data_IF_584997356159
#
_entry.id   IF_584997356159
#
_cell.length_a   1.000
_cell.length_b   1.000
_cell.length_c   1.000
_cell.angle_alpha   90.00
_cell.angle_beta   90.00
_cell.angle_gamma   90.00
#
_symmetry.space_group_name_H-M   'P 1'
#
loop_
_entity.id
_entity.type
_entity.pdbx_description
1 polymer ?
#
# COMPACT_ATOMS: atom_id res chain seq x y z
N UNK A 1 -6.96 29.98 22.39
CA UNK A 1 -5.51 29.79 21.97
C UNK A 1 -6.03 29.14 20.92
N UNK A 2 -7.50 28.60 20.45
CA UNK A 2 -7.52 27.23 19.32
C UNK A 2 -7.28 27.94 17.92
N UNK A 3 -7.42 28.88 17.84
CA UNK A 3 -7.48 29.55 16.48
C UNK A 3 -6.59 29.27 15.60
N UNK A 4 -5.55 29.45 15.99
CA UNK A 4 -4.24 29.11 15.47
C UNK A 4 -3.44 27.90 14.55
N UNK A 5 -4.05 27.06 15.29
CA UNK A 5 -3.72 25.66 14.31
C UNK A 5 -5.13 25.41 13.11
N UNK A 6 -6.26 25.86 13.52
CA UNK A 6 -7.28 25.76 12.12
C UNK A 6 -6.86 26.14 11.66
N UNK A 7 -6.54 27.73 11.68
CA UNK A 7 -5.47 28.60 10.90
C UNK A 7 -4.31 27.75 9.83
N UNK A 8 -3.39 27.76 10.57
CA UNK A 8 -2.41 26.40 10.06
C UNK A 8 -3.07 25.10 9.15
N UNK A 9 -3.53 24.41 9.56
CA UNK A 9 -4.34 23.01 9.20
C UNK A 9 -5.16 23.56 7.82
N UNK A 10 -5.74 24.93 8.10
CA UNK A 10 -6.44 25.43 6.61
C UNK A 10 -5.58 26.21 5.88
N UNK A 11 -4.47 26.61 5.92
CA UNK A 11 -3.38 27.36 5.31
C UNK A 11 -2.90 26.25 4.83
N UNK A 12 -2.41 25.07 5.26
CA UNK A 12 -1.67 23.70 4.98
C UNK A 12 -2.44 22.61 4.40
N UNK A 13 -3.63 22.46 4.55
CA UNK A 13 -4.45 21.47 4.13
C UNK A 13 -5.39 22.19 3.12
N UNK A 14 -4.91 21.90 2.01
CA UNK A 14 -5.87 22.48 1.00
C UNK A 14 -7.28 21.60 0.49
N UNK A 15 -8.54 22.00 0.34
CA UNK A 15 -9.02 20.86 0.08
C UNK A 15 -9.19 20.00 -1.32
N UNK A 16 -8.58 20.28 -2.17
CA UNK A 16 -8.33 19.82 -3.48
C UNK A 16 -7.52 18.38 -2.87
N UNK A 17 -7.18 18.22 -1.78
CA UNK A 17 -6.34 16.84 -1.53
C UNK A 17 -7.13 16.19 -0.40
N UNK A 18 -6.67 15.13 -0.36
CA UNK A 18 -6.93 13.85 0.29
C UNK A 18 -5.70 14.24 0.93
N UNK A 19 -5.91 13.97 2.74
CA UNK A 19 -4.81 14.40 3.83
C UNK A 19 -5.29 12.97 4.50
N UNK A 20 -3.85 12.51 5.17
CA UNK A 20 -3.60 11.75 6.34
C UNK A 20 -2.49 12.09 7.13
N UNK A 21 -2.42 12.15 8.37
CA UNK A 21 -1.55 12.55 9.33
C UNK A 21 -1.64 11.69 11.14
N UNK A 22 -0.03 11.80 11.82
CA UNK A 22 -0.47 11.33 13.03
C UNK A 22 0.97 12.04 13.01
N UNK A 23 0.41 11.97 14.95
CA UNK A 23 1.06 13.20 15.86
C UNK A 23 2.46 11.98 16.43
N UNK A 24 3.52 12.50 17.05
CA UNK A 24 4.30 11.69 17.88
C UNK A 24 5.24 12.38 18.39
N UNK A 25 5.51 12.56 19.48
CA UNK A 25 6.49 13.46 20.65
C UNK A 25 6.13 15.23 19.48
N UNK A 26 5.38 15.93 19.77
CA UNK A 26 5.52 16.92 19.39
C UNK A 26 5.75 17.30 17.71
N UNK A 27 5.72 16.30 16.76
CA UNK A 27 6.13 16.42 16.18
C UNK A 27 4.67 15.58 14.75
N UNK A 28 4.45 16.23 14.02
CA UNK A 28 3.08 16.09 13.01
C UNK A 28 3.85 15.20 11.89
N UNK A 29 3.81 14.07 11.59
CA UNK A 29 3.86 13.55 10.26
C UNK A 29 2.59 13.62 9.27
N UNK A 30 2.76 14.03 8.15
CA UNK A 30 1.57 13.81 7.27
C UNK A 30 1.63 13.42 5.68
N UNK A 31 1.27 13.60 4.82
CA UNK A 31 1.31 13.06 3.43
C UNK A 31 -0.41 13.77 2.99
N UNK A 32 -0.69 14.50 1.98
CA UNK A 32 -1.20 14.82 0.82
C UNK A 32 -1.20 13.96 -0.45
N UNK A 33 -2.44 14.12 -1.27
CA UNK A 33 -2.74 12.80 -2.24
C UNK A 33 -3.86 13.88 -3.17
N UNK A 34 -3.19 14.49 -4.33
CA UNK A 34 -4.72 15.19 -5.14
C UNK A 34 -5.91 14.30 -5.12
N UNK A 35 -7.46 15.08 -4.73
CA UNK A 35 -8.54 14.12 -5.07
C UNK A 35 -8.65 13.59 -6.33
N UNK A 36 -8.73 14.50 -7.49
CA UNK A 36 -8.66 14.05 -8.93
C UNK A 36 -7.65 13.56 -9.78
N UNK A 37 -6.56 12.00 -8.49
CA UNK A 37 -5.99 11.38 -8.61
C UNK A 37 -6.42 10.35 -9.59
N UNK A 38 -6.48 9.56 -10.51
CA UNK A 38 -6.88 7.97 -11.10
C UNK A 38 -7.90 7.26 -10.16
N UNK A 39 -8.60 6.98 -10.25
CA UNK A 39 -9.74 6.10 -9.36
C UNK A 39 -8.60 4.89 -9.00
N UNK A 40 -8.15 4.45 -9.95
CA UNK A 40 -7.40 2.63 -10.34
C UNK A 40 -5.68 2.51 -9.71
N UNK A 41 -5.52 3.90 -8.99
CA UNK A 41 -4.28 4.58 -8.65
C UNK A 41 -3.71 3.83 -7.10
N UNK A 42 -2.43 3.05 -7.13
CA UNK A 42 -2.54 1.96 -6.19
C UNK A 42 -2.05 2.96 -4.95
N UNK A 43 -2.04 4.38 -4.83
CA UNK A 43 -2.05 5.46 -3.86
C UNK A 43 -3.01 5.91 -3.18
N UNK A 44 -2.80 6.95 -2.22
CA UNK A 44 -3.38 7.65 -1.06
C UNK A 44 -2.35 8.53 -0.32
N UNK A 45 -3.21 8.97 0.34
CA UNK A 45 -2.50 9.99 1.36
C UNK A 45 -2.64 9.27 2.46
N UNK A 46 -3.22 8.48 3.05
CA UNK A 46 -2.75 6.96 4.03
C UNK A 46 -1.59 6.33 3.69
N UNK A 47 -1.56 5.46 1.96
CA UNK A 47 -0.87 4.85 1.73
C UNK A 47 0.41 5.91 1.85
N UNK A 48 0.92 6.54 1.15
CA UNK A 48 2.02 7.77 0.75
C UNK A 48 2.70 8.08 2.49
N UNK A 49 1.45 8.63 3.94
CA UNK A 49 1.93 8.62 5.21
C UNK A 49 2.59 7.41 5.54
N UNK A 50 1.82 5.92 5.11
CA UNK A 50 2.42 4.83 5.77
C UNK A 50 3.23 4.41 5.42
N UNK A 51 4.10 4.33 4.22
CA UNK A 51 5.28 4.26 3.39
C UNK A 51 6.22 4.93 3.62
N UNK A 52 6.09 6.31 3.69
CA UNK A 52 6.86 6.65 4.19
C UNK A 52 7.52 7.36 5.47
N UNK A 53 6.62 7.12 6.75
CA UNK A 53 7.14 6.77 8.18
C UNK A 53 8.38 5.60 8.30
N UNK A 54 7.95 4.82 7.83
CA UNK A 54 8.89 3.44 7.08
C UNK A 54 9.82 3.03 6.42
N UNK A 55 9.76 3.63 5.42
CA UNK A 55 11.22 4.20 4.32
C UNK A 55 12.03 5.51 5.03
N UNK A 56 11.75 6.52 6.29
CA UNK A 56 12.43 7.48 6.69
C UNK A 56 12.32 6.76 8.37
N UNK A 57 11.72 6.19 8.73
CA UNK A 57 12.17 5.95 10.07
C UNK A 57 11.86 4.43 10.90
N UNK A 58 12.86 3.42 9.99
CA UNK A 58 12.48 2.35 10.09
C UNK A 58 12.51 1.80 11.43
N UNK A 59 13.28 1.95 12.43
CA UNK A 59 13.43 1.53 13.88
C UNK A 59 11.91 2.08 14.20
N UNK A 60 11.49 3.37 14.32
CA UNK A 60 10.65 4.46 15.17
C UNK A 60 9.33 3.76 14.74
N UNK A 61 9.10 3.41 13.35
CA UNK A 61 8.03 3.32 12.53
C UNK A 61 7.14 2.84 13.32
N UNK A 62 7.14 1.96 13.92
CA UNK A 62 5.93 1.55 14.88
C UNK A 62 5.86 2.29 16.00
N UNK A 63 6.81 2.75 16.95
CA UNK A 63 6.09 3.77 17.94
C UNK A 63 5.70 4.78 17.33
N UNK A 64 5.66 5.53 16.03
CA UNK A 64 4.74 6.41 15.17
C UNK A 64 3.41 6.09 14.96
N UNK A 65 3.50 5.29 14.08
CA UNK A 65 2.37 4.45 13.90
C UNK A 65 1.40 3.86 14.50
N UNK A 66 1.63 3.37 15.98
CA UNK A 66 0.91 3.16 16.73
C UNK A 66 0.04 3.97 17.42
N UNK A 67 0.44 5.13 17.19
CA UNK A 67 -0.40 6.83 17.53
C UNK A 67 -1.95 6.60 16.43
N UNK A 68 -2.68 7.39 17.40
CA UNK A 68 -3.89 7.77 16.19
C UNK A 68 -3.78 8.15 14.93
N UNK A 69 -4.24 7.32 13.67
CA UNK A 69 -3.80 8.12 12.82
C UNK A 69 -5.25 8.85 11.83
N UNK A 70 -4.92 10.09 11.60
CA UNK A 70 -6.29 10.57 11.42
C UNK A 70 -6.26 10.87 9.80
N UNK A 71 -7.58 11.42 8.91
CA UNK A 71 -8.06 11.44 7.96
C UNK A 71 -8.84 12.33 7.49
N UNK A 72 -8.81 12.93 6.64
CA UNK A 72 -9.94 13.80 6.24
C UNK A 72 -10.79 13.13 5.08
N UNK A 73 -10.25 11.86 4.28
CA UNK A 73 -11.32 11.31 3.75
C UNK A 73 -11.85 9.67 3.82
N UNK A 74 -12.75 9.25 3.16
CA UNK A 74 -13.35 7.90 3.33
C UNK A 74 -11.87 7.13 2.66
N UNK A 75 -11.03 6.41 3.67
CA UNK A 75 -10.18 5.34 3.74
C UNK A 75 -11.15 4.51 2.60
N UNK A 76 -9.96 3.96 1.47
CA UNK A 76 -10.46 2.96 0.63
C UNK A 76 -10.17 1.31 1.37
N UNK A 77 -11.00 0.25 0.55
CA UNK A 77 -10.21 -1.10 0.99
C UNK A 77 -9.26 -1.27 0.91
N UNK A 78 -8.41 -0.86 0.54
CA UNK A 78 -6.64 -0.94 0.52
C UNK A 78 -5.79 0.09 1.78
N UNK A 79 -6.58 1.57 1.96
CA UNK A 79 -6.28 1.68 3.10
C UNK A 79 -6.65 1.22 4.33
N UNK A 80 -7.58 0.91 4.55
CA UNK A 80 -7.77 -0.28 5.61
C UNK A 80 -7.51 -1.25 5.64
N UNK A 81 -6.93 -2.06 4.90
CA UNK A 81 -5.74 -3.24 4.45
C UNK A 81 -4.94 -2.58 5.41
N UNK A 82 -4.29 -1.44 4.46
CA UNK A 82 -2.80 -0.59 5.44
C UNK A 82 -3.03 -0.57 6.86
N UNK A 83 -3.56 0.04 7.18
CA UNK A 83 -4.23 0.56 8.57
C UNK A 83 -3.55 -0.41 9.50
N UNK A 84 -5.05 -1.13 9.03
CA UNK A 84 -5.45 -2.69 10.21
C UNK A 84 -3.69 -3.55 10.14
N UNK A 85 -2.72 -3.79 9.02
CA UNK A 85 -1.80 -3.88 9.40
C UNK A 85 -0.39 -3.32 10.43
N UNK A 86 -0.42 -1.79 10.12
CA UNK A 86 0.88 -1.42 10.85
C UNK A 86 0.30 -0.11 11.83
N UNK A 87 -1.19 0.36 12.05
CA UNK A 87 -1.25 1.44 12.46
C UNK A 87 -2.66 1.35 13.39
N UNK A 88 -3.03 0.22 13.11
CA UNK A 88 -4.41 -0.13 13.85
C UNK A 88 -5.66 0.99 14.43
N UNK A 89 -5.67 2.31 14.33
CA UNK A 89 -6.04 2.59 14.83
C UNK A 89 -5.98 4.27 14.08
N UNK A 90 -7.25 4.75 13.80
CA UNK A 90 -8.03 5.59 12.39
C UNK A 90 -8.87 6.51 13.13
N UNK A 91 -8.87 7.33 12.73
CA UNK A 91 -10.22 8.57 12.99
C UNK A 91 -10.92 9.35 11.69
N UNK A 92 -11.75 8.80 11.13
CA UNK A 92 -12.21 9.94 9.86
C UNK A 92 -12.60 10.76 10.64
N UNK A 93 -12.19 12.25 10.75
CA UNK A 93 -12.50 13.45 11.64
C UNK A 93 -13.75 14.36 10.02
N UNK A 94 -13.84 13.80 8.20
CA UNK A 94 -14.49 14.50 7.53
C UNK A 94 -14.14 15.51 7.57
N UNK A 95 -14.46 16.27 6.25
CA UNK A 95 -14.46 17.95 6.43
C UNK A 95 -16.12 18.54 6.79
N UNK A 96 -16.32 18.13 8.17
CA UNK A 96 -17.31 18.94 8.35
C UNK A 96 -17.03 19.70 9.27
N UNK A 97 -17.59 21.09 8.77
CA UNK A 97 -17.06 22.30 9.24
C UNK A 97 -17.33 23.08 10.65
N UNK A 98 -18.05 21.70 11.18
CA UNK A 98 -18.82 22.33 12.92
C UNK A 98 -17.99 20.92 13.92
N UNK A 99 -17.03 20.32 13.55
CA UNK A 99 -16.67 19.32 14.08
C UNK A 99 -14.40 19.66 14.29
N UNK A 100 -14.15 20.65 13.96
CA UNK A 100 -12.88 20.89 13.75
C UNK A 100 -12.00 20.99 15.03
N UNK A 101 -13.09 20.84 16.13
CA UNK A 101 -11.94 20.85 17.49
C UNK A 101 -11.12 19.52 17.33
N UNK A 102 -10.19 19.34 16.49
CA UNK A 102 -9.42 18.64 17.10
C UNK A 102 -8.55 18.84 18.02
N UNK A 103 -8.38 19.03 19.48
CA UNK A 103 -7.71 18.73 20.97
C UNK A 103 -6.51 18.86 20.62
N UNK A 104 -5.87 19.94 20.53
CA UNK A 104 -4.39 20.22 20.22
C UNK A 104 -3.51 19.37 21.26
N UNK A 105 -2.66 18.82 20.55
CA UNK A 105 -1.66 18.15 21.45
C UNK A 105 -0.66 19.91 21.69
N UNK A 106 -0.48 20.20 23.49
CA UNK A 106 -0.39 21.59 23.23
C UNK A 106 1.14 21.42 23.01
N UNK A 107 1.76 20.99 22.80
CA UNK A 107 3.21 20.68 22.11
C UNK A 107 3.45 20.51 20.83
N UNK A 108 2.90 20.80 19.90
CA UNK A 108 3.22 20.84 18.37
C UNK A 108 4.59 21.86 17.85
N UNK A 109 5.62 20.57 18.08
CA UNK A 109 6.71 21.93 17.65
C UNK A 109 7.25 21.47 16.05
N UNK A 110 6.75 20.38 15.73
CA UNK A 110 7.65 20.47 13.90
C UNK A 110 6.88 19.52 13.31
N UNK A 111 6.65 19.65 11.96
CA UNK A 111 5.97 19.20 10.81
C UNK A 111 6.69 18.69 10.16
N UNK A 112 6.90 17.30 9.36
CA UNK A 112 6.87 16.57 8.53
C UNK A 112 6.43 15.83 7.27
N UNK A 113 6.58 16.46 5.86
CA UNK A 113 5.82 15.50 5.26
C UNK A 113 6.45 14.77 4.18
N UNK A 114 5.60 13.70 3.67
CA UNK A 114 6.08 12.22 2.59
C UNK A 114 5.61 12.74 1.82
N UNK A 115 6.83 13.25 0.37
CA UNK A 115 6.53 12.82 -0.67
C UNK A 115 6.11 14.74 -1.03
N UNK A 116 6.18 14.86 -2.43
CA UNK A 116 5.29 16.10 -3.29
C UNK A 116 3.94 16.06 -2.78
N UNK A 117 3.35 17.10 -2.61
CA UNK A 117 1.41 17.01 -2.96
C UNK A 117 1.34 16.40 -4.36
N UNK A 118 1.47 16.49 -5.06
CA UNK A 118 1.38 16.02 -6.76
C UNK A 118 1.87 15.16 -6.89
N UNK A 119 2.43 14.35 -6.40
CA UNK A 119 3.26 13.28 -6.64
C UNK A 119 2.33 11.82 -5.57
N UNK A 120 1.94 11.28 -6.56
CA UNK A 120 1.63 9.93 -6.27
C UNK A 120 2.19 8.66 -5.27
N UNK A 121 3.12 8.96 -5.12
CA UNK A 121 3.93 7.49 -4.28
C UNK A 121 5.38 8.46 -3.66
N UNK A 122 5.98 8.32 -2.76
CA UNK A 122 6.53 8.60 -1.57
C UNK A 122 8.12 7.99 -2.90
N UNK A 123 8.85 8.80 -3.05
CA UNK A 123 10.48 8.55 -3.48
C UNK A 123 11.02 7.58 -2.79
N UNK A 124 10.92 6.31 -2.40
CA UNK A 124 11.55 5.14 -1.90
C UNK A 124 13.01 5.63 -1.46
N UNK A 125 13.45 5.73 -0.56
CA UNK A 125 15.15 5.18 -0.39
C UNK A 125 15.67 4.32 -0.09
N UNK A 126 14.76 3.19 -0.06
CA UNK A 126 14.98 1.80 0.41
C UNK A 126 15.84 1.19 -0.91
N UNK A 127 16.96 0.08 -0.57
CA UNK A 127 17.62 -0.39 -1.91
C UNK A 127 16.57 -1.13 -2.72
N UNK A 128 16.65 -0.84 -3.78
CA UNK A 128 15.93 -1.74 -5.14
C UNK A 128 16.29 -3.04 -5.08
N UNK A 129 15.67 -4.23 -5.44
CA UNK A 129 16.33 -5.22 -5.49
C UNK A 129 16.20 -5.19 -7.25
N UNK A 130 17.18 -5.68 -7.55
CA UNK A 130 17.91 -5.79 -9.49
C UNK A 130 17.42 -7.47 -9.46
N UNK A 131 16.31 -7.35 -10.18
CA UNK A 131 16.51 -8.64 -10.66
C UNK A 131 17.21 -9.06 -11.60
N UNK A 132 17.69 -10.60 -11.58
CA UNK A 132 18.77 -10.86 -12.22
C UNK A 132 17.93 -12.19 -13.54
N UNK A 133 16.70 -12.57 -12.89
CA UNK A 133 15.72 -13.39 -14.00
C UNK A 133 15.35 -12.33 -15.32
N UNK A 134 15.67 -13.36 -16.50
CA UNK A 134 15.54 -12.90 -17.63
C UNK A 134 14.41 -13.52 -18.10
N UNK A 135 12.98 -14.05 -17.05
CA UNK A 135 11.87 -14.45 -17.74
C UNK A 135 10.98 -12.95 -18.14
N UNK A 136 11.00 -13.30 -19.46
CA UNK A 136 10.11 -11.97 -20.25
C UNK A 136 9.34 -12.50 -20.84
N UNK A 137 8.93 -13.65 -20.12
CA UNK A 137 7.58 -14.64 -20.89
C UNK A 137 6.69 -15.66 -20.42
N UNK A 138 5.96 -15.82 -19.92
CA UNK A 138 5.42 -17.16 -19.18
C UNK A 138 4.13 -17.67 -20.19
N UNK A 139 4.29 -18.73 -20.75
CA UNK A 139 3.53 -19.43 -21.45
C UNK A 139 2.91 -20.59 -20.61
N UNK A 140 3.09 -21.35 -19.32
CA UNK A 140 2.87 -21.82 -18.67
C UNK A 140 2.94 -21.84 -16.98
N UNK A 141 2.12 -22.36 -16.13
CA UNK A 141 1.84 -22.43 -14.89
C UNK A 141 2.80 -22.94 -14.38
N UNK A 142 3.68 -23.97 -15.03
CA UNK A 142 5.18 -24.64 -14.48
C UNK A 142 6.44 -23.66 -14.71
N UNK A 143 6.02 -22.56 -15.90
CA UNK A 143 7.10 -21.61 -16.28
C UNK A 143 7.07 -20.46 -15.11
N UNK A 144 5.44 -20.46 -14.61
CA UNK A 144 5.56 -19.13 -13.73
C UNK A 144 5.46 -19.60 -11.98
N UNK A 145 5.41 -21.06 -12.00
CA UNK A 145 6.06 -21.64 -10.56
C UNK A 145 7.52 -21.26 -10.39
N UNK A 146 8.56 -22.07 -11.55
CA UNK A 146 9.45 -21.73 -11.87
C UNK A 146 10.35 -20.48 -11.43
N UNK A 147 9.68 -18.70 -12.26
CA UNK A 147 9.84 -18.13 -12.25
C UNK A 147 10.03 -17.35 -11.15
N UNK A 148 8.46 -17.64 -9.74
CA UNK A 148 8.49 -17.08 -8.44
C UNK A 148 9.65 -18.12 -7.73
N UNK A 149 10.07 -19.09 -7.91
CA UNK A 149 10.78 -19.52 -7.11
C UNK A 149 12.01 -19.07 -7.64
N UNK A 150 12.33 -18.53 -8.40
CA UNK A 150 13.95 -17.89 -8.98
C UNK A 150 13.91 -16.51 -8.01
N UNK A 151 12.62 -15.60 -8.41
CA UNK A 151 12.35 -14.10 -7.73
C UNK A 151 12.74 -14.77 -6.37
N UNK A 152 11.72 -15.52 -5.25
CA UNK A 152 11.99 -16.00 -3.89
C UNK A 152 13.32 -16.35 -3.69
N UNK A 153 14.57 -16.68 -4.72
CA UNK A 153 15.97 -16.75 -3.84
C UNK A 153 16.44 -15.83 -3.94
N UNK A 154 15.72 -14.51 -4.52
CA UNK A 154 16.84 -13.62 -4.48
C UNK A 154 16.50 -12.13 -3.20
N UNK A 155 15.58 -13.11 -2.48
CA UNK A 155 15.26 -12.38 -0.98
C UNK A 155 16.26 -12.67 0.09
N UNK A 156 16.99 -11.53 0.49
CA UNK A 156 17.88 -11.98 1.73
C UNK A 156 17.49 -12.70 2.33
N UNK A 157 18.54 -13.32 2.93
CA UNK A 157 18.04 -14.13 4.05
C UNK A 157 18.67 -13.07 5.69
N UNK A 158 17.78 -13.15 6.66
CA UNK A 158 18.05 -12.54 7.69
C UNK A 158 18.54 -13.79 8.69
N UNK A 159 19.80 -13.73 9.48
CA UNK A 159 19.93 -14.84 10.38
C UNK A 159 18.95 -14.93 11.55
N UNK A 160 18.38 -13.45 12.62
CA UNK A 160 17.43 -14.22 13.65
C UNK A 160 15.90 -14.33 12.30
N UNK A 161 15.32 -15.58 12.60
CA UNK A 161 13.99 -15.43 12.42
C UNK A 161 13.00 -14.22 12.22
N UNK A 162 13.12 -13.63 13.19
CA UNK A 162 12.07 -12.71 13.42
C UNK A 162 12.35 -11.38 12.34
N UNK A 163 13.22 -11.34 11.68
CA UNK A 163 14.04 -10.91 11.38
C UNK A 163 13.53 -11.27 9.40
N UNK A 164 13.19 -12.74 9.57
CA UNK A 164 13.17 -13.68 8.06
C UNK A 164 11.86 -13.05 7.35
N UNK A 165 11.89 -12.49 6.36
CA UNK A 165 10.74 -11.99 5.73
C UNK A 165 10.21 -13.69 5.20
N UNK A 166 8.80 -13.49 4.99
CA UNK A 166 8.46 -14.16 4.08
C UNK A 166 9.23 -14.37 2.54
N UNK A 167 9.70 -15.45 2.12
CA UNK A 167 9.52 -15.76 0.61
C UNK A 167 8.75 -15.74 -0.31
N UNK A 168 8.17 -14.46 -0.79
CA UNK A 168 6.67 -13.86 -1.70
C UNK A 168 7.24 -13.09 -2.79
N UNK A 169 7.01 -13.62 -3.84
CA UNK A 169 7.40 -13.04 -5.14
C UNK A 169 6.29 -12.90 -5.39
N UNK A 170 5.65 -12.39 -6.61
CA UNK A 170 4.79 -12.10 -7.47
C UNK A 170 5.00 -11.01 -8.77
N UNK A 171 4.13 -11.91 -9.99
CA UNK A 171 4.56 -11.53 -11.60
C UNK A 171 3.12 -11.22 -11.80
N UNK A 172 3.12 -9.70 -13.03
CA UNK A 172 2.15 -9.42 -13.60
C UNK A 172 2.31 -9.70 -14.96
N UNK A 173 1.66 -10.90 -15.99
CA UNK A 173 1.71 -10.46 -17.48
C UNK A 173 0.51 -9.85 -17.86
N UNK A 174 0.87 -9.78 -19.31
CA UNK A 174 -0.41 -9.19 -20.23
C UNK A 174 -1.48 -10.71 -20.39
N UNK A 175 -2.07 -10.60 -21.22
CA UNK A 175 -2.85 -11.87 -22.22
C UNK A 175 -2.35 -12.87 -23.18
N UNK A 176 -0.76 -12.08 -23.36
CA UNK A 176 -0.30 -13.12 -24.00
C UNK A 176 0.75 -13.75 -23.07
N UNK A 177 1.12 -13.84 -22.05
CA UNK A 177 1.94 -14.24 -21.26
C UNK A 177 3.06 -13.74 -21.24
N UNK A 178 3.36 -11.98 -21.45
CA UNK A 178 4.32 -10.71 -21.91
C UNK A 178 4.67 -10.63 -20.23
N UNK A 179 5.70 -10.37 -19.87
CA UNK A 179 6.07 -9.89 -18.12
C UNK A 179 5.59 -8.45 -18.12
N UNK A 180 4.99 -7.69 -17.75
CA UNK A 180 4.97 -6.76 -17.44
C UNK A 180 5.51 -5.79 -15.98
N UNK A 181 5.33 -6.41 -15.15
CA UNK A 181 6.30 -6.08 -13.94
C UNK A 181 6.10 -7.33 -13.12
N UNK A 182 7.43 -6.84 -12.00
CA UNK A 182 8.00 -8.40 -11.15
C UNK A 182 8.30 -7.84 -9.92
N UNK A 183 8.12 -8.24 -8.34
CA UNK A 183 8.43 -7.86 -7.28
C UNK A 183 8.42 -9.15 -6.94
N UNK A 184 9.54 -8.87 -5.65
CA UNK A 184 9.52 -9.72 -4.21
C UNK A 184 8.76 -8.92 -3.04
N UNK A 185 8.38 -9.51 -1.85
CA UNK A 185 8.24 -8.88 -0.88
C UNK A 185 9.11 -8.20 0.17
N UNK A 186 9.43 -7.26 0.63
CA UNK A 186 10.24 -6.11 1.18
C UNK A 186 9.53 -6.10 2.69
N UNK A 187 8.81 -6.46 3.14
CA UNK A 187 8.22 -6.73 4.72
C UNK A 187 9.15 -6.50 5.28
N UNK A 188 10.69 -6.28 5.09
CA UNK A 188 11.22 -6.53 6.52
C UNK A 188 12.06 -5.07 6.18
N UNK A 189 11.67 -4.41 5.36
CA UNK A 189 12.26 -2.84 5.31
C UNK A 189 10.87 -2.03 5.43
N UNK A 190 9.93 -2.25 5.18
CA UNK A 190 8.72 -1.94 5.26
C UNK A 190 7.23 -2.71 5.08
N UNK A 191 6.40 -2.42 6.19
CA UNK A 191 5.49 -3.70 6.91
C UNK A 191 4.94 -3.43 5.25
N UNK A 192 4.43 -2.62 4.51
CA UNK A 192 2.73 -2.48 3.31
C UNK A 192 3.69 -3.18 2.45
N UNK A 193 5.20 -2.86 1.87
CA UNK A 193 6.05 -3.89 0.46
C UNK A 193 5.76 -5.00 0.39
N UNK A 194 4.30 -5.55 0.30
CA UNK A 194 4.40 -7.00 0.13
C UNK A 194 4.68 -7.09 -1.69
N UNK A 195 4.93 -8.43 -1.54
CA UNK A 195 5.34 -8.50 -3.27
C UNK A 195 4.10 -7.96 -4.31
N UNK A 196 2.90 -7.95 -3.81
CA UNK A 196 2.00 -7.82 -4.53
C UNK A 196 1.56 -6.09 -4.84
N UNK A 197 1.91 -5.61 -3.82
CA UNK A 197 2.08 -4.20 -3.22
C UNK A 197 3.12 -3.09 -4.25
N UNK A 198 4.21 -4.01 -4.11
CA UNK A 198 5.08 -3.50 -4.90
C UNK A 198 4.91 -3.94 -6.70
N UNK A 199 4.29 -4.86 -6.90
CA UNK A 199 3.98 -5.27 -8.29
C UNK A 199 3.02 -4.47 -8.55
N UNK A 200 1.89 -3.97 -7.99
CA UNK A 200 1.18 -2.85 -8.47
C UNK A 200 1.76 -1.75 -8.38
N UNK A 201 2.36 -1.05 -7.63
CA UNK A 201 2.84 0.19 -7.51
C UNK A 201 3.99 0.59 -8.26
N UNK A 202 5.01 -0.68 -9.04
CA UNK A 202 6.02 -0.61 -9.83
C UNK A 202 5.31 -0.36 -11.40
N UNK A 203 4.24 -0.92 -11.61
CA UNK A 203 3.78 -1.38 -12.85
C UNK A 203 3.12 0.08 -13.31
N UNK A 204 2.29 0.68 -11.95
CA UNK A 204 1.28 2.30 -12.10
C UNK A 204 2.76 3.10 -12.09
N UNK A 205 3.69 3.28 -11.71
CA UNK A 205 4.64 4.12 -11.76
C UNK A 205 5.48 4.08 -13.47
N UNK A 206 5.60 2.99 -13.80
CA UNK A 206 5.86 2.65 -15.47
C UNK A 206 4.98 3.02 -16.12
N UNK A 207 3.63 3.24 -16.05
CA UNK A 207 2.64 3.12 -16.97
C UNK A 207 1.63 4.02 -16.85
N UNK A 208 1.55 4.67 -15.57
CA UNK A 208 0.52 5.61 -15.05
C UNK A 208 -0.65 5.33 -15.10
N UNK A 209 -1.24 3.90 -15.51
CA UNK A 209 -2.52 3.46 -15.79
C UNK A 209 -2.60 2.04 -14.67
N UNK A 210 -4.13 1.90 -14.10
CA UNK A 210 -4.07 0.57 -13.77
C UNK A 210 -3.87 -0.90 -14.64
N UNK A 211 -4.29 -2.44 -14.42
CA UNK A 211 -4.03 -2.69 -14.69
C UNK A 211 -4.20 -3.50 -16.35
N UNK A 212 -3.88 -3.79 -16.71
CA UNK A 212 -4.50 -3.77 -18.44
C UNK A 212 -5.51 -5.20 -18.30
N UNK A 213 -6.45 -4.87 -19.43
CA UNK A 213 -7.22 -5.63 -19.14
C UNK A 213 -7.16 -7.64 -19.53
N UNK A 214 -7.55 -8.08 -19.07
CA UNK A 214 -7.12 -9.68 -19.28
C UNK A 214 -5.51 -10.13 -18.91
N UNK A 215 -4.79 -9.25 -18.04
CA UNK A 215 -3.96 -9.53 -17.38
C UNK A 215 -3.78 -10.76 -16.45
N UNK A 216 -2.66 -11.44 -15.72
CA UNK A 216 -2.78 -12.85 -15.19
C UNK A 216 -1.84 -12.22 -13.91
N UNK A 217 -2.00 -11.84 -13.33
CA UNK A 217 -1.42 -12.22 -11.72
C UNK A 217 -0.99 -13.51 -11.02
N UNK A 218 0.75 -13.72 -10.78
CA UNK A 218 0.61 -14.74 -10.29
C UNK A 218 1.91 -14.63 -9.20
N UNK A 219 1.22 -15.01 -8.11
CA UNK A 219 1.87 -15.23 -6.86
C UNK A 219 2.09 -16.33 -5.68
N UNK A 220 3.53 -16.33 -5.19
CA UNK A 220 3.67 -17.62 -4.76
C UNK A 220 2.78 -17.96 -3.30
N UNK A 221 2.09 -17.01 -2.74
CA UNK A 221 1.55 -17.00 -1.59
C UNK A 221 -0.17 -16.37 -1.99
N UNK A 222 -0.64 -17.09 -0.89
CA UNK A 222 -2.25 -16.15 -1.03
C UNK A 222 -2.40 -15.04 -0.65
N UNK A 223 -2.41 -14.06 -1.77
CA UNK A 223 -3.09 -12.55 -1.14
C UNK A 223 -3.48 -12.23 0.26
N UNK A 224 -3.09 -11.51 1.02
CA UNK A 224 -3.44 -11.00 1.85
C UNK A 224 -4.84 -9.96 2.18
N UNK A 225 -5.33 -9.21 2.89
CA UNK A 225 -6.38 -8.99 2.55
C UNK A 225 -6.00 -7.11 2.28
N UNK A 226 -4.98 -6.48 2.68
CA UNK A 226 -4.25 -5.57 1.81
C UNK A 226 -3.62 -5.57 0.18
N UNK A 227 -3.22 -6.35 0.03
CA UNK A 227 -3.11 -7.24 -1.55
C UNK A 227 -4.01 -7.28 -2.32
N UNK A 228 -5.15 -7.74 -1.81
CA UNK A 228 -6.10 -8.71 -2.60
C UNK A 228 -7.23 -7.15 -2.63
N UNK A 229 -7.65 -6.44 -1.84
CA UNK A 229 -8.24 -4.83 -2.20
C UNK A 229 -7.44 -3.87 -2.94
N UNK A 230 -6.22 -3.65 -2.94
CA UNK A 230 -5.21 -3.33 -3.92
C UNK A 230 -5.32 -3.87 -5.66
N UNK A 231 -5.55 -5.01 -6.07
CA UNK A 231 -5.75 -5.78 -6.95
C UNK A 231 -6.93 -5.42 -7.34
N UNK A 232 -7.96 -5.34 -6.47
CA UNK A 232 -9.30 -4.81 -6.52
C UNK A 232 -9.24 -3.30 -6.93
N UNK A 233 -8.57 -2.41 -6.24
CA UNK A 233 -8.08 -1.06 -6.65
C UNK A 233 -8.43 -0.93 -8.16
N UNK A 234 -6.98 -1.21 -8.76
CA UNK A 234 -6.42 -1.51 -9.82
C UNK A 234 -7.09 -2.38 -11.58
N UNK A 235 -8.00 -3.27 -10.73
CA UNK A 235 -8.41 -3.70 -12.00
C UNK A 235 -8.93 -2.69 -12.76
N UNK A 236 -9.53 -3.28 -14.19
CA UNK A 236 -10.17 -2.68 -15.09
C UNK A 236 -11.36 -2.55 -14.84
N UNK A 237 -12.48 -1.82 -14.96
CA UNK A 237 -13.91 -1.80 -14.33
C UNK A 237 -14.83 -2.99 -15.17
N UNK A 238 -15.58 -3.12 -14.33
CA UNK A 238 -16.00 -4.51 -15.33
C UNK A 238 -15.54 -5.91 -15.35
N UNK A 239 -14.24 -5.73 -15.07
CA UNK A 239 -13.66 -7.03 -15.48
C UNK A 239 -13.15 -8.02 -14.42
N UNK A 240 -13.15 -9.20 -14.47
CA UNK A 240 -12.51 -10.04 -13.44
C UNK A 240 -10.86 -10.42 -13.95
N UNK A 241 -9.67 -10.22 -12.54
CA UNK A 241 -8.72 -10.26 -12.53
C UNK A 241 -8.07 -11.91 -12.50
N UNK A 242 -7.80 -12.17 -12.98
CA UNK A 242 -6.70 -13.69 -12.81
C UNK A 242 -5.63 -13.48 -11.99
N UNK A 243 -6.11 -14.67 -10.82
CA UNK A 243 -4.87 -14.54 -9.79
C UNK A 243 -4.49 -15.67 -9.71
N UNK A 244 -3.39 -16.04 -9.82
CA UNK A 244 -2.75 -17.67 -9.73
C UNK A 244 -2.17 -17.92 -8.72
N UNK A 245 -2.01 -19.20 -7.59
CA UNK A 245 -0.78 -19.33 -6.53
C UNK A 245 -0.86 -20.95 -6.86
N UNK A 246 0.64 -21.03 -7.58
CA UNK A 246 0.98 -22.27 -7.85
C UNK A 246 1.30 -22.80 -6.58
N UNK A 247 0.53 -23.38 -5.98
CA UNK A 247 0.71 -24.35 -4.93
C UNK A 247 2.08 -25.70 -5.00
N UNK A 248 2.42 -26.09 -4.19
CA UNK A 248 3.82 -27.12 -4.33
C UNK A 248 3.38 -28.72 -4.77
N UNK A 249 2.70 -28.92 -6.02
CA UNK A 249 1.73 -30.44 -6.05
C UNK A 249 0.49 -29.76 -6.39
N UNK A 250 -0.02 -28.35 -6.02
CA UNK A 250 -1.87 -28.51 -6.80
C UNK A 250 -1.74 -27.19 -7.14
N UNK A 251 -2.93 -27.02 -8.44
CA UNK A 251 -3.22 -25.41 -8.56
C UNK A 251 -4.50 -25.27 -8.79
N UNK A 252 -4.39 -24.16 -7.21
CA UNK A 252 -5.37 -23.08 -7.26
C UNK A 252 -5.31 -22.39 -8.24
N UNK A 253 -6.68 -22.09 -9.07
CA UNK A 253 -7.01 -21.10 -9.54
C UNK A 253 -8.03 -20.58 -8.37
N UNK A 254 -7.22 -19.16 -7.95
CA UNK A 254 -7.67 -18.33 -7.56
C UNK A 254 -9.10 -17.70 -8.19
N UNK A 255 -9.24 -17.77 -9.33
CA UNK A 255 -10.40 -17.58 -9.99
C UNK A 255 -11.72 -17.45 -9.28
N UNK A 256 -12.07 -16.01 -8.76
CA UNK A 256 -13.19 -16.03 -7.98
C UNK A 256 -13.16 -15.86 -6.75
N UNK A 257 -12.31 -15.75 -6.07
CA UNK A 257 -12.37 -15.26 -4.79
C UNK A 257 -12.91 -14.09 -4.98
N UNK A 258 -14.32 -13.68 -4.47
CA UNK A 258 -14.62 -12.56 -4.59
C UNK A 258 -13.96 -11.86 -3.53
N UNK A 259 -13.63 -10.96 -4.19
CA UNK A 259 -12.38 -10.04 -3.22
C UNK A 259 -13.27 -8.94 -2.32
N UNK A 260 -14.44 -9.20 -3.21
CA UNK A 260 -15.82 -8.55 -1.72
C UNK A 260 -16.05 -9.01 -0.84
N UNK A 261 -15.99 -10.24 -0.58
CA UNK A 261 -15.80 -11.58 0.49
C UNK A 261 -14.76 -11.28 1.58
N UNK A 262 -13.72 -11.58 1.11
CA UNK A 262 -12.11 -10.88 2.02
C UNK A 262 -12.68 -9.75 2.77
N UNK A 263 -13.34 -8.63 2.00
CA UNK A 263 -13.58 -7.10 2.50
C UNK A 263 -14.90 -7.06 3.54
N UNK A 264 -15.74 -7.90 3.65
CA UNK A 264 -16.85 -8.21 4.45
C UNK A 264 -16.61 -8.32 5.81
N UNK A 265 -15.36 -8.74 6.13
CA UNK A 265 -15.50 -8.06 8.15
C UNK A 265 -14.85 -6.73 7.98
N UNK A 266 -15.99 -5.86 8.50
CA UNK A 266 -15.53 -4.37 8.49
C UNK A 266 -14.84 -4.36 9.87
N UNK A 267 -13.78 -3.31 10.14
CA UNK A 267 -13.10 -2.86 10.96
C UNK A 267 -14.87 -1.49 11.45
N UNK A 268 -15.38 -2.00 12.77
CA UNK A 268 -16.17 -1.05 13.39
C UNK A 268 -15.72 0.08 14.11
N UNK A 269 -15.51 1.74 13.08
CA UNK A 269 -15.22 2.46 13.91
C UNK A 269 -15.08 2.47 15.17
N UNK A 270 -14.21 2.88 15.65
CA UNK A 270 -13.86 3.48 16.85
C UNK A 270 -14.76 4.81 17.09
N UNK A 271 -15.76 4.50 18.26
CA UNK A 271 -16.55 5.90 18.73
C UNK A 271 -15.82 6.83 19.29
N UNK A 272 -15.47 8.15 19.10
CA UNK A 272 -14.26 8.99 20.16
C UNK A 272 -15.36 8.93 21.77
#
# INVERSE_FOLDING_TARGET
>A
MNDSLHFMLSCRFRPSYDWAWVTYRGTIYFAGCPTDRPLNSPSSATVKLLQGIFDRFQDQSFFILRQRLFLNHQPSAMDLGMIRLVAKRWTNIGFSKENNEMNEPQDITSWQEFGKRDELFVESKLPRIRFTSSVDHIGSLEEASQALVELESQIPSAPARHQQARRIAAILTDHKGQVLSRSVQRAWLNKTLHAEVELMQNYFRQHGTGLPPHSTIYVSEQPCRMCAAMIEQMKPQGQSMQVHVPQRGRILLLAQVNLAEINKTSVKPHSL
#
